data_IF_105098886225
#
_entry.id   IF_105098886225
#
_cell.length_a   1.000
_cell.length_b   1.000
_cell.length_c   1.000
_cell.angle_alpha   90.00
_cell.angle_beta   90.00
_cell.angle_gamma   90.00
#
_symmetry.space_group_name_H-M   'P 1'
#
loop_
_entity.id
_entity.type
_entity.pdbx_description
1 polymer ?
#
# COMPACT_ATOMS: atom_id res chain seq x y z
N UNK A 1 12.82 8.87 -26.80
CA UNK A 1 12.63 9.02 -25.34
C UNK A 1 13.28 8.23 -24.50
N UNK A 2 14.49 8.43 -23.40
CA UNK A 2 15.16 7.13 -23.07
C UNK A 2 14.14 6.72 -22.39
N UNK A 3 14.14 5.13 -21.87
CA UNK A 3 12.73 4.69 -20.85
C UNK A 3 13.69 4.72 -19.42
N UNK A 4 12.25 5.18 -18.52
CA UNK A 4 12.71 4.92 -17.19
C UNK A 4 13.03 3.86 -16.78
N UNK A 5 14.22 4.48 -15.88
CA UNK A 5 14.93 2.92 -14.78
C UNK A 5 14.23 2.95 -13.68
N UNK A 6 14.12 1.84 -12.76
CA UNK A 6 13.66 1.82 -11.63
C UNK A 6 14.33 2.79 -10.85
N UNK A 7 15.36 3.19 -10.89
CA UNK A 7 16.34 3.79 -9.52
C UNK A 7 15.41 5.50 -10.29
N UNK A 8 15.18 5.65 -11.32
CA UNK A 8 14.20 6.90 -11.52
C UNK A 8 13.11 7.20 -11.04
N UNK A 9 12.41 6.22 -10.79
CA UNK A 9 11.24 5.67 -10.51
C UNK A 9 11.26 5.98 -8.57
N UNK A 10 12.41 5.89 -8.25
CA UNK A 10 12.57 5.85 -6.87
C UNK A 10 13.12 7.07 -5.91
N UNK A 11 14.02 7.93 -7.22
CA UNK A 11 14.25 8.79 -7.35
C UNK A 11 12.36 9.70 -7.47
N UNK A 12 11.99 10.27 -8.01
CA UNK A 12 10.71 11.14 -8.56
C UNK A 12 9.84 10.47 -7.04
N UNK A 13 9.72 9.29 -6.96
CA UNK A 13 8.97 9.15 -5.70
C UNK A 13 9.05 10.06 -4.61
N UNK A 14 10.80 9.98 -3.75
CA UNK A 14 10.96 10.41 -2.80
C UNK A 14 11.16 12.11 -3.53
N UNK A 15 11.59 12.87 -4.44
CA UNK A 15 11.19 13.90 -4.86
C UNK A 15 9.79 14.59 -4.61
N UNK A 16 8.73 13.55 -4.95
CA UNK A 16 7.70 13.99 -4.21
C UNK A 16 7.08 13.97 -2.92
N UNK A 17 7.59 13.23 -2.37
CA UNK A 17 7.28 12.53 -0.86
C UNK A 17 7.92 14.15 0.02
N UNK A 18 9.02 14.49 -0.39
CA UNK A 18 9.63 16.07 0.13
C UNK A 18 8.37 17.40 -0.62
N UNK A 19 8.40 17.24 -1.20
CA UNK A 19 7.18 18.55 -2.09
C UNK A 19 5.52 18.44 -0.89
N UNK A 20 5.65 17.09 -0.73
CA UNK A 20 4.38 16.69 -0.15
C UNK A 20 4.41 16.66 1.03
N UNK A 21 5.60 17.31 2.25
CA UNK A 21 6.07 17.34 3.55
C UNK A 21 5.76 15.69 3.69
N UNK A 22 5.96 14.78 2.98
CA UNK A 22 5.94 13.57 3.84
C UNK A 22 6.97 13.31 4.53
N UNK A 23 7.24 12.98 5.92
CA UNK A 23 8.75 13.02 6.49
C UNK A 23 8.75 11.28 6.16
N UNK A 24 7.55 10.80 6.59
CA UNK A 24 8.10 8.97 6.42
C UNK A 24 8.75 8.68 4.91
N UNK A 25 9.56 7.80 5.31
CA UNK A 25 10.81 7.32 3.78
C UNK A 25 9.42 6.40 3.16
N UNK A 26 9.25 6.92 1.61
CA UNK A 26 8.37 6.12 1.06
C UNK A 26 8.99 5.83 -0.31
N UNK A 27 9.08 4.50 -0.86
CA UNK A 27 9.14 4.08 -1.91
C UNK A 27 8.21 3.51 -2.69
N UNK A 28 7.95 2.66 -4.16
CA UNK A 28 6.94 2.08 -4.76
C UNK A 28 6.56 1.17 -3.79
N UNK A 29 6.96 0.36 -3.15
CA UNK A 29 6.23 -1.21 -2.64
C UNK A 29 5.97 -0.09 -1.14
N UNK A 30 6.01 0.71 -0.41
CA UNK A 30 4.96 1.31 0.27
C UNK A 30 3.82 1.62 -0.63
N UNK A 31 4.00 2.63 -1.55
CA UNK A 31 2.75 2.95 -2.27
C UNK A 31 1.59 1.82 -2.70
N UNK A 32 2.61 1.01 -2.88
CA UNK A 32 1.28 -0.60 -3.35
C UNK A 32 0.94 -1.02 -2.40
N UNK A 33 1.40 -0.94 -1.19
CA UNK A 33 1.16 -1.48 0.41
C UNK A 33 -0.17 -0.34 0.88
N UNK A 34 0.07 0.62 0.87
CA UNK A 34 -0.93 1.90 1.01
C UNK A 34 -1.86 1.67 0.07
N UNK A 35 -2.12 1.27 -0.65
CA UNK A 35 -3.36 0.62 -2.10
C UNK A 35 -4.44 -0.30 -1.12
N UNK A 36 -3.24 -1.25 -1.28
CA UNK A 36 -3.95 -2.78 -1.11
C UNK A 36 -4.40 -2.68 0.64
N UNK A 37 -4.13 -1.98 1.68
CA UNK A 37 -4.58 -1.86 2.46
C UNK A 37 -6.02 -0.94 2.74
N UNK A 38 -5.33 -0.02 1.81
CA UNK A 38 -7.01 0.90 1.96
C UNK A 38 -7.98 0.29 1.06
N UNK A 39 -7.38 -0.67 -0.35
CA UNK A 39 -8.36 -1.12 -0.50
C UNK A 39 -9.53 -2.47 0.22
N UNK A 40 -8.77 -2.84 0.96
CA UNK A 40 -9.28 -4.08 1.39
C UNK A 40 -10.10 -3.19 2.72
N UNK A 41 -9.58 -2.09 3.13
CA UNK A 41 -10.24 -1.94 4.50
C UNK A 41 -11.89 -1.28 3.99
N UNK A 42 -12.04 -0.74 2.86
CA UNK A 42 -13.28 -0.32 2.12
C UNK A 42 -13.92 -1.29 1.47
N UNK A 43 -13.69 -2.65 2.32
CA UNK A 43 -14.51 -3.72 1.82
C UNK A 43 -13.80 -4.45 0.40
N UNK A 44 -13.45 -4.02 -0.32
CA UNK A 44 -12.23 -4.40 -1.52
C UNK A 44 -12.51 -5.60 -1.57
N UNK A 45 -12.75 -6.61 -2.60
CA UNK A 45 -12.82 -8.20 -2.82
C UNK A 45 -11.19 -8.66 -3.14
N UNK A 46 -10.61 -9.26 -1.99
CA UNK A 46 -9.68 -9.91 -2.02
C UNK A 46 -8.59 -10.31 -3.62
N UNK A 47 -9.73 -10.68 -4.53
CA UNK A 47 -9.12 -11.69 -5.83
C UNK A 47 -8.95 -10.14 -6.86
N UNK A 48 -10.29 -9.57 -6.76
CA UNK A 48 -10.00 -7.97 -7.40
C UNK A 48 -8.61 -7.33 -7.25
N UNK A 49 -8.21 -7.82 -5.83
CA UNK A 49 -6.76 -6.98 -5.21
C UNK A 49 -5.35 -7.05 -6.23
N UNK A 50 -5.69 -9.09 -5.96
CA UNK A 50 -4.85 -9.87 -6.49
C UNK A 50 -4.46 -9.42 -8.13
N UNK A 51 -5.46 -9.54 -8.65
CA UNK A 51 -5.66 -9.13 -10.05
C UNK A 51 -4.88 -7.79 -10.65
N UNK A 52 -5.35 -6.95 -9.84
CA UNK A 52 -4.57 -5.46 -9.80
C UNK A 52 -3.51 -5.09 -9.83
N UNK A 53 -2.72 -5.89 -8.48
CA UNK A 53 -1.58 -6.48 -7.95
C UNK A 53 -0.97 -6.99 -9.19
N UNK A 54 -1.03 -7.64 -9.79
CA UNK A 54 -0.70 -9.25 -10.81
C UNK A 54 -0.10 -9.97 -10.08
N UNK A 55 -0.37 -10.50 -9.10
CA UNK A 55 0.48 -11.44 -8.47
C UNK A 55 0.26 -12.63 -8.16
N UNK A 56 0.61 -13.48 -8.51
CA UNK A 56 0.81 -14.78 -9.33
C UNK A 56 0.01 -15.89 -7.93
N UNK A 57 0.16 -15.55 -6.86
CA UNK A 57 -0.39 -16.14 -5.70
C UNK A 57 -0.70 -15.48 -4.81
N UNK A 58 -2.52 -16.30 -4.42
CA UNK A 58 -3.17 -14.98 -3.39
C UNK A 58 -2.49 -14.89 -2.08
N UNK A 59 -1.90 -16.19 -1.69
CA UNK A 59 -1.00 -15.80 -0.71
C UNK A 59 -0.53 -14.63 -0.19
N UNK A 60 0.27 -13.80 -1.24
CA UNK A 60 0.92 -12.83 -1.26
C UNK A 60 -0.05 -11.69 -1.03
N UNK A 61 -1.32 -11.62 -1.67
CA UNK A 61 -2.38 -10.94 -1.56
C UNK A 61 -3.13 -11.15 -0.41
N UNK A 62 -3.19 -12.12 0.22
CA UNK A 62 -3.54 -12.72 1.73
C UNK A 62 -2.99 -11.77 2.97
N UNK A 63 -1.64 -11.49 3.11
CA UNK A 63 -0.77 -10.75 4.20
C UNK A 63 -1.31 -9.25 4.43
N UNK A 64 -2.08 -8.71 3.10
CA UNK A 64 -2.56 -7.35 4.04
C UNK A 64 -4.23 -7.38 4.33
N UNK A 65 -4.33 -8.81 4.22
CA UNK A 65 -6.10 -8.46 5.26
C UNK A 65 -5.37 -8.89 6.76
N UNK A 66 -4.34 -9.43 6.62
CA UNK A 66 -3.64 -9.26 8.90
C UNK A 66 -2.96 -8.22 8.63
N UNK A 67 -2.85 -7.41 8.52
CA UNK A 67 -2.65 -5.69 8.26
C UNK A 67 -4.07 -5.18 8.61
N UNK A 68 -4.83 -5.51 7.92
CA UNK A 68 -6.24 -4.41 8.04
C UNK A 68 -7.34 -4.82 9.22
N UNK A 69 -6.81 -6.34 9.91
CA UNK A 69 -7.53 -6.70 10.96
C UNK A 69 -7.22 -6.60 11.98
N UNK A 70 -5.60 -5.82 12.07
CA UNK A 70 -4.93 -5.38 13.24
C UNK A 70 -5.48 -3.64 13.27
N UNK A 71 -5.62 -3.06 11.84
CA UNK A 71 -5.69 -1.83 12.24
C UNK A 71 -7.53 -1.76 12.08
N UNK A 72 -7.93 -2.18 12.07
CA UNK A 72 -9.54 -2.37 12.61
C UNK A 72 -9.64 -2.51 14.10
N UNK A 73 -9.14 -2.96 14.37
CA UNK A 73 -8.75 -3.41 16.35
C UNK A 73 -8.40 -2.04 16.83
N UNK A 74 -7.55 -1.66 16.00
CA UNK A 74 -6.89 -0.65 17.14
C UNK A 74 -7.64 0.70 16.95
N UNK A 75 -8.47 0.85 15.78
CA UNK A 75 -9.42 1.75 15.58
C UNK A 75 -10.61 1.59 16.66
N UNK A 76 -11.16 0.45 16.66
CA UNK A 76 -12.22 0.01 17.96
C UNK A 76 -11.86 0.12 19.49
N UNK A 77 -10.76 -0.01 19.88
CA UNK A 77 -10.48 0.28 20.70
C UNK A 77 -10.17 1.71 21.05
N UNK A 78 -9.47 3.00 19.83
CA UNK A 78 -9.82 4.11 20.56
C UNK A 78 -11.33 4.77 20.76
N UNK A 79 -12.18 3.99 19.95
CA UNK A 79 -13.54 4.61 20.12
C UNK A 79 -14.29 3.99 22.00
N UNK A 80 -13.83 3.12 21.93
CA UNK A 80 -13.71 2.50 23.60
C UNK A 80 -13.29 2.93 24.95
N UNK A 81 -12.44 3.71 24.08
CA UNK A 81 -11.69 4.41 25.73
C UNK A 81 -11.75 6.42 25.90
#
# INVERSE_FOLDING_TARGET
>A
MFPITRIRVFQIIRELAKKAQIEKSIHPHTLRHSYAVNYLMKGGNLRNLQLNLGHSDLNITAQYLQVTAQDRKDEYEKIMV
#
